data_IF_365190328504
#
_entry.id   IF_365190328504
#
_cell.length_a   1.000
_cell.length_b   1.000
_cell.length_c   1.000
_cell.angle_alpha   90.00
_cell.angle_beta   90.00
_cell.angle_gamma   90.00
#
_symmetry.space_group_name_H-M   'P 1'
#
loop_
_entity.id
_entity.type
_entity.pdbx_description
1 polymer ?
#
# COMPACT_ATOMS: atom_id res chain seq x y z
N UNK A 1 12.36 -46.99 35.34
CA UNK A 1 12.80 -45.85 34.86
C UNK A 1 12.55 -44.75 33.36
N UNK A 2 10.84 -44.55 33.56
CA UNK A 2 10.60 -44.31 31.69
C UNK A 2 11.08 -42.42 31.43
N UNK A 3 12.32 -42.13 31.04
CA UNK A 3 12.76 -40.53 30.66
C UNK A 3 11.99 -39.61 30.01
N UNK A 4 11.12 -38.68 31.27
CA UNK A 4 10.25 -37.76 30.55
C UNK A 4 10.97 -37.27 29.59
N UNK A 5 10.09 -37.06 28.00
CA UNK A 5 10.30 -36.16 26.83
C UNK A 5 9.74 -34.83 27.27
N UNK A 6 11.43 -33.78 27.57
CA UNK A 6 10.84 -32.91 27.44
C UNK A 6 9.92 -31.92 26.48
N UNK A 7 9.11 -30.88 27.47
CA UNK A 7 8.26 -30.86 26.78
C UNK A 7 7.84 -30.04 25.95
N UNK A 8 7.33 -29.20 24.57
CA UNK A 8 7.75 -28.14 23.53
C UNK A 8 8.66 -26.99 23.83
N UNK A 9 9.66 -26.59 23.57
CA UNK A 9 10.47 -25.31 23.81
C UNK A 9 9.41 -24.45 23.55
N UNK A 10 9.34 -23.77 24.56
CA UNK A 10 8.41 -22.07 23.86
C UNK A 10 9.41 -21.66 22.63
N UNK A 11 9.16 -20.98 21.47
CA UNK A 11 10.04 -20.11 20.45
C UNK A 11 10.70 -19.47 21.23
N UNK A 12 11.96 -19.29 21.10
CA UNK A 12 12.57 -18.30 22.34
C UNK A 12 12.38 -16.75 21.57
N UNK A 13 11.65 -15.95 22.51
CA UNK A 13 11.32 -14.60 22.85
C UNK A 13 11.64 -13.91 21.80
N UNK A 14 11.72 -13.44 21.06
CA UNK A 14 12.11 -12.10 20.17
C UNK A 14 13.02 -10.99 20.77
N UNK A 15 14.05 -10.81 20.32
CA UNK A 15 15.11 -9.85 21.07
C UNK A 15 14.21 -8.57 21.47
N UNK A 16 13.44 -7.88 20.21
CA UNK A 16 12.91 -6.90 20.66
C UNK A 16 11.86 -6.74 21.60
N UNK A 17 11.07 -8.14 22.10
CA UNK A 17 10.12 -8.23 23.23
C UNK A 17 10.77 -8.33 24.56
N UNK A 18 12.12 -8.67 24.34
CA UNK A 18 12.72 -8.88 25.94
C UNK A 18 13.35 -7.49 25.75
N UNK A 19 14.27 -6.41 25.38
CA UNK A 19 14.52 -5.44 25.07
C UNK A 19 13.28 -4.57 25.53
N UNK A 20 12.26 -4.40 24.73
CA UNK A 20 11.39 -3.46 25.02
C UNK A 20 10.14 -3.58 26.29
N UNK A 21 10.70 -5.04 27.06
CA UNK A 21 9.79 -5.66 28.16
C UNK A 21 10.66 -4.85 29.26
N UNK A 22 12.12 -5.09 29.31
CA UNK A 22 13.05 -4.32 30.05
C UNK A 22 13.35 -3.23 29.87
N UNK A 23 12.92 -2.36 28.94
CA UNK A 23 13.04 -0.80 28.78
C UNK A 23 11.46 -0.21 29.79
N UNK A 24 10.60 -0.86 29.64
CA UNK A 24 9.58 -0.41 29.75
C UNK A 24 9.12 -0.32 31.46
N UNK A 25 10.36 -1.76 32.01
CA UNK A 25 10.00 -1.82 33.40
C UNK A 25 11.25 -1.31 34.10
N UNK A 26 11.75 -0.85 33.27
CA UNK A 26 12.90 0.42 33.78
C UNK A 26 12.67 1.57 34.69
N UNK A 27 13.37 1.93 35.49
CA UNK A 27 13.19 3.39 35.90
C UNK A 27 13.53 4.86 35.50
N UNK A 28 12.84 5.75 35.13
CA UNK A 28 13.13 6.93 34.13
C UNK A 28 14.42 7.16 33.77
N UNK A 29 15.29 7.00 34.90
CA UNK A 29 16.76 7.49 34.83
C UNK A 29 17.48 6.46 33.90
N UNK A 30 17.34 5.49 34.21
CA UNK A 30 17.51 3.97 33.08
C UNK A 30 17.24 4.01 31.91
N UNK A 31 16.26 4.71 31.45
CA UNK A 31 15.80 5.05 29.81
C UNK A 31 16.98 5.31 29.10
N UNK A 32 17.99 6.36 29.26
CA UNK A 32 18.70 6.96 28.32
C UNK A 32 20.02 5.56 27.98
N UNK A 33 20.64 5.15 29.51
CA UNK A 33 21.07 3.92 29.34
C UNK A 33 20.47 2.39 28.04
N UNK A 34 19.44 2.74 27.90
CA UNK A 34 18.64 1.24 27.65
C UNK A 34 18.61 1.38 25.84
N UNK A 35 18.45 2.88 25.72
CA UNK A 35 17.69 3.49 24.44
C UNK A 35 18.98 4.35 24.16
N UNK A 36 20.25 4.72 24.09
CA UNK A 36 20.71 5.59 23.51
C UNK A 36 20.98 6.38 22.78
N UNK A 37 20.46 5.78 21.55
CA UNK A 37 20.22 6.22 20.28
C UNK A 37 18.89 7.03 19.70
N UNK A 38 18.36 6.44 20.51
CA UNK A 38 16.57 7.40 20.37
C UNK A 38 16.83 8.01 21.63
N UNK A 39 17.54 8.08 22.67
CA UNK A 39 17.73 9.78 23.71
C UNK A 39 18.26 10.83 22.84
N UNK A 40 19.37 10.19 22.26
CA UNK A 40 19.98 11.16 20.93
C UNK A 40 19.36 11.69 20.24
N UNK A 41 18.46 10.94 19.39
CA UNK A 41 17.41 11.76 18.42
C UNK A 41 16.11 12.70 19.21
N UNK A 42 15.90 12.03 20.08
CA UNK A 42 14.38 12.66 20.36
C UNK A 42 14.79 13.65 22.04
N UNK A 43 15.79 13.28 22.95
CA UNK A 43 16.36 13.95 23.59
C UNK A 43 15.13 13.47 24.91
N UNK A 44 15.74 13.02 26.25
CA UNK A 44 15.29 12.38 27.27
C UNK A 44 14.25 13.27 27.64
N UNK A 45 13.67 14.32 27.80
CA UNK A 45 12.06 15.01 27.99
C UNK A 45 11.15 14.26 27.02
N UNK A 46 11.66 14.40 25.82
CA UNK A 46 10.41 13.65 24.47
C UNK A 46 10.18 12.41 25.01
N UNK A 47 11.04 11.75 25.16
CA UNK A 47 11.08 10.20 25.71
C UNK A 47 10.14 9.81 26.90
N UNK A 48 10.77 10.68 28.22
CA UNK A 48 10.11 10.59 29.06
C UNK A 48 8.58 10.73 28.86
N UNK A 49 8.03 11.92 28.25
CA UNK A 49 6.52 12.29 27.93
C UNK A 49 6.28 10.76 27.20
N UNK A 50 6.89 10.53 26.36
CA UNK A 50 6.18 9.17 25.48
C UNK A 50 5.84 7.95 26.14
N UNK A 51 6.83 7.57 27.20
CA UNK A 51 6.85 6.52 27.94
C UNK A 51 5.16 6.79 29.40
N UNK A 52 5.57 8.11 29.47
CA UNK A 52 4.77 8.88 30.99
C UNK A 52 3.28 8.92 29.56
N UNK A 53 2.99 9.03 28.64
CA UNK A 53 1.84 9.25 28.25
C UNK A 53 1.28 7.59 27.41
N UNK A 54 2.05 6.84 27.46
CA UNK A 54 2.08 5.41 27.40
C UNK A 54 1.40 4.70 28.82
N UNK A 55 2.37 4.88 29.56
CA UNK A 55 2.07 4.21 31.14
C UNK A 55 0.32 4.88 31.25
N UNK A 56 0.34 5.96 31.21
CA UNK A 56 -1.47 6.62 31.30
C UNK A 56 -2.63 5.94 30.24
N UNK A 57 -2.27 5.63 29.41
CA UNK A 57 -2.78 4.84 28.31
C UNK A 57 -2.79 3.42 28.62
N UNK A 58 -2.30 2.88 29.05
CA UNK A 58 -2.42 0.98 29.12
C UNK A 58 -2.48 0.85 30.45
N UNK A 59 -2.22 1.83 31.71
CA UNK A 59 -1.65 1.16 32.93
C UNK A 59 -0.57 0.96 33.18
N UNK A 60 -0.24 0.54 34.33
CA UNK A 60 0.90 -0.08 34.70
C UNK A 60 1.39 -1.15 33.96
N UNK A 61 2.62 -1.56 33.31
CA UNK A 61 2.68 -2.53 32.15
C UNK A 61 2.83 -4.06 32.85
N UNK A 62 2.46 -4.73 32.55
CA UNK A 62 2.10 -6.14 32.54
C UNK A 62 2.96 -7.07 32.06
N UNK A 63 2.81 -6.89 30.73
CA UNK A 63 3.24 -7.81 29.56
C UNK A 63 3.95 -6.96 28.03
N UNK A 64 5.11 -7.68 27.70
CA UNK A 64 4.81 -7.23 25.89
C UNK A 64 5.09 -8.15 25.57
N UNK A 65 4.31 -8.65 24.12
CA UNK A 65 4.00 -9.71 23.35
C UNK A 65 4.32 -9.43 21.71
N UNK A 66 4.55 -10.47 20.96
CA UNK A 66 4.21 -10.86 19.49
C UNK A 66 3.34 -11.05 19.39
N UNK A 67 3.00 -10.15 18.30
CA UNK A 67 0.98 -10.52 17.49
C UNK A 67 1.36 -10.31 15.95
N UNK A 68 0.66 -10.97 15.35
CA UNK A 68 0.56 -10.59 13.62
C UNK A 68 0.13 -9.02 13.21
N UNK A 69 -0.35 -7.92 14.44
CA UNK A 69 -0.51 -6.60 14.54
C UNK A 69 0.59 -5.92 14.48
N UNK A 70 2.43 -6.17 15.01
CA UNK A 70 3.34 -6.06 15.76
C UNK A 70 3.26 -6.47 17.04
N UNK A 71 4.40 -5.60 17.95
CA UNK A 71 4.44 -6.18 19.06
C UNK A 71 3.38 -5.62 20.07
N UNK A 72 2.84 -5.77 20.69
CA UNK A 72 1.46 -5.59 21.87
C UNK A 72 2.13 -5.20 23.51
N UNK A 73 2.37 -4.17 23.55
CA UNK A 73 2.39 -3.28 25.18
C UNK A 73 1.04 -3.64 25.66
N UNK A 74 0.79 -4.46 26.78
CA UNK A 74 -0.30 -4.01 27.54
C UNK A 74 -0.43 -4.09 29.22
N UNK A 75 -1.15 -3.25 29.49
CA UNK A 75 -1.12 -2.64 31.20
C UNK A 75 -2.49 -2.99 31.57
N UNK A 76 -2.85 -2.92 32.76
CA UNK A 76 -4.08 -3.07 33.23
C UNK A 76 -5.49 -1.99 33.14
N UNK A 77 -4.97 -1.21 32.33
CA UNK A 77 -6.30 -0.29 31.84
C UNK A 77 -6.45 -0.25 30.07
N UNK A 78 -5.26 -1.34 29.62
CA UNK A 78 -5.79 -1.52 27.97
C UNK A 78 -4.05 -1.79 27.19
N UNK A 79 -3.99 -1.73 26.11
CA UNK A 79 -3.22 -2.33 25.08
C UNK A 79 -2.64 -1.29 24.03
N UNK A 80 -1.60 -0.71 23.65
CA UNK A 80 -0.98 0.00 22.78
C UNK A 80 0.03 -1.17 22.08
N UNK A 81 0.23 -0.38 20.43
CA UNK A 81 0.71 -1.55 19.29
C UNK A 81 2.58 -0.55 19.97
N UNK A 82 3.37 -1.55 19.38
CA UNK A 82 4.91 -0.88 19.03
C UNK A 82 5.45 -1.53 18.34
N UNK A 83 6.92 -0.83 18.14
CA UNK A 83 7.70 -1.71 17.15
C UNK A 83 9.29 -1.09 18.01
N UNK A 84 9.76 -1.92 17.86
CA UNK A 84 11.23 -1.78 18.51
C UNK A 84 12.46 -2.55 17.48
N UNK A 85 13.38 -2.00 17.49
CA UNK A 85 14.35 -2.75 17.38
C UNK A 85 15.83 -3.17 18.07
N UNK A 86 15.90 -3.40 18.26
CA UNK A 86 17.11 -4.45 19.51
C UNK A 86 18.64 -4.83 19.07
N UNK A 87 19.65 -4.47 19.55
CA UNK A 87 21.12 -4.82 19.38
C UNK A 87 21.34 -6.08 20.00
N UNK A 88 22.12 -6.97 19.53
CA UNK A 88 22.22 -8.07 20.17
C UNK A 88 22.63 -8.44 21.97
N UNK A 89 23.04 -7.31 22.22
CA UNK A 89 23.38 -6.86 23.69
C UNK A 89 22.14 -6.07 24.22
N UNK A 90 20.90 -6.00 23.80
CA UNK A 90 19.46 -5.73 24.55
C UNK A 90 19.42 -4.07 24.46
N UNK A 91 19.88 -3.54 23.42
CA UNK A 91 19.66 -1.80 23.48
C UNK A 91 18.87 -1.70 22.66
N UNK A 92 18.08 -1.10 22.79
CA UNK A 92 16.73 -0.13 22.01
C UNK A 92 17.46 0.77 20.64
N UNK A 93 17.68 -0.02 19.74
CA UNK A 93 18.36 1.14 18.64
C UNK A 93 17.23 2.14 17.89
N UNK A 94 15.80 1.60 17.83
CA UNK A 94 14.94 2.16 17.49
C UNK A 94 13.70 1.72 17.88
N UNK A 95 12.67 3.28 18.20
CA UNK A 95 10.86 2.71 18.91
C UNK A 95 10.35 3.78 18.61
N UNK A 96 9.27 2.83 18.42
CA UNK A 96 7.80 3.12 17.88
C UNK A 96 6.58 2.86 18.77
N UNK A 97 6.32 3.94 19.25
CA UNK A 97 4.97 3.44 20.35
C UNK A 97 3.45 3.77 19.78
N UNK A 98 2.52 3.16 19.59
CA UNK A 98 1.74 3.80 18.79
C UNK A 98 0.86 5.09 19.95
N UNK A 99 0.35 6.20 19.17
CA UNK A 99 -0.35 7.73 20.02
C UNK A 99 -1.65 6.72 20.21
N UNK A 100 -2.16 5.65 19.73
CA UNK A 100 -3.90 5.56 20.10
C UNK A 100 -3.77 3.94 20.95
N UNK A 101 -5.09 3.57 22.17
CA UNK A 101 -4.69 2.69 22.38
C UNK A 101 -5.45 1.60 21.51
N UNK A 102 -4.34 0.42 21.18
CA UNK A 102 -4.61 -0.76 20.64
C UNK A 102 -6.34 -1.44 20.86
N UNK A 103 -6.94 -1.45 20.00
CA UNK A 103 -7.98 -2.50 19.95
C UNK A 103 -7.73 -3.60 18.94
N UNK A 104 -7.62 -4.90 19.17
CA UNK A 104 -7.30 -5.71 18.13
C UNK A 104 -8.56 -5.73 17.14
N UNK A 105 -8.12 -5.42 15.70
CA UNK A 105 -9.79 -5.17 15.15
C UNK A 105 -10.09 -6.78 15.18
N UNK A 106 -11.69 -6.69 15.58
CA UNK A 106 -13.01 -7.63 15.45
C UNK A 106 -12.23 -8.37 14.39
N UNK A 107 -12.15 -9.68 14.65
CA UNK A 107 -11.84 -10.81 13.53
C UNK A 107 -12.99 -10.75 12.31
N UNK A 108 -13.14 -9.74 11.41
CA UNK A 108 -13.78 -9.49 10.29
C UNK A 108 -12.51 -10.17 9.63
N UNK A 109 -12.93 -12.00 9.31
CA UNK A 109 -12.17 -12.37 7.79
C UNK A 109 -12.28 -11.74 6.40
N UNK A 110 -11.73 -10.87 6.35
CA UNK A 110 -11.80 -10.19 5.49
C UNK A 110 -11.35 -11.43 4.09
N UNK A 111 -12.38 -11.58 3.40
CA UNK A 111 -11.82 -12.62 2.44
C UNK A 111 -10.39 -12.37 1.84
N UNK A 112 -9.48 -13.36 1.84
CA UNK A 112 -8.46 -13.78 1.13
C UNK A 112 -8.70 -12.67 -0.43
N UNK A 113 -7.87 -12.10 -1.02
CA UNK A 113 -8.09 -11.22 -2.18
C UNK A 113 -8.58 -12.10 -3.17
N UNK A 114 -7.61 -13.56 -3.49
CA UNK A 114 -8.34 -14.39 -4.34
C UNK A 114 -10.27 -14.68 -4.08
N UNK A 115 -10.26 -14.74 -3.08
CA UNK A 115 -11.47 -15.31 -2.38
C UNK A 115 -12.63 -14.45 -3.46
N UNK A 116 -12.49 -12.79 -2.43
CA UNK A 116 -12.99 -11.62 -3.24
C UNK A 116 -12.99 -11.50 -4.43
N UNK A 117 -11.94 -11.84 -5.55
CA UNK A 117 -11.91 -12.22 -6.48
C UNK A 117 -13.01 -12.90 -7.47
N UNK A 118 -12.83 -14.33 -6.79
CA UNK A 118 -14.01 -15.59 -7.16
C UNK A 118 -15.03 -15.30 -7.30
N UNK A 119 -15.51 -14.87 -6.01
CA UNK A 119 -16.81 -14.19 -5.99
C UNK A 119 -17.02 -13.09 -6.93
N UNK A 120 -16.71 -12.11 -7.21
CA UNK A 120 -16.63 -10.88 -8.05
C UNK A 120 -16.97 -11.82 -9.32
N UNK A 121 -16.23 -12.21 -10.06
CA UNK A 121 -16.11 -13.22 -11.37
C UNK A 121 -17.24 -14.34 -11.37
N UNK A 122 -17.37 -15.23 -10.45
CA UNK A 122 -18.90 -15.68 -10.15
C UNK A 122 -19.86 -14.81 -10.32
N UNK A 123 -20.22 -13.47 -9.96
CA UNK A 123 -21.65 -12.70 -9.68
C UNK A 123 -21.55 -12.21 -11.64
N UNK A 124 -20.44 -11.93 -11.75
CA UNK A 124 -20.25 -11.51 -13.35
C UNK A 124 -20.88 -12.45 -14.05
N UNK A 125 -20.01 -13.89 -13.83
CA UNK A 125 -20.93 -15.01 -14.82
C UNK A 125 -21.91 -15.09 -14.93
N UNK A 126 -22.60 -15.15 -13.48
CA UNK A 126 -23.93 -15.80 -13.05
C UNK A 126 -24.78 -14.34 -13.75
N UNK A 127 -24.33 -13.30 -13.58
CA UNK A 127 -25.11 -11.97 -14.29
C UNK A 127 -25.56 -12.07 -15.79
N UNK A 128 -24.07 -12.34 -16.37
CA UNK A 128 -24.05 -12.80 -18.33
C UNK A 128 -25.11 -13.44 -18.53
N UNK A 129 -24.85 -15.17 -17.56
CA UNK A 129 -25.97 -16.28 -18.16
C UNK A 129 -27.36 -15.41 -17.75
N UNK A 130 -27.45 -15.21 -16.76
CA UNK A 130 -28.83 -15.00 -16.26
C UNK A 130 -29.87 -13.28 -16.61
N UNK A 131 -29.01 -12.59 -17.24
CA UNK A 131 -29.57 -11.26 -17.48
C UNK A 131 -29.36 -11.29 -19.04
N UNK A 132 -27.78 -10.91 -19.66
CA UNK A 132 -27.69 -10.95 -20.78
C UNK A 132 -27.92 -12.28 -21.81
N UNK A 133 -27.89 -13.71 -21.64
CA UNK A 133 -28.20 -14.34 -22.21
C UNK A 133 -29.64 -15.17 -22.32
N UNK A 134 -30.55 -14.25 -21.52
CA UNK A 134 -31.59 -15.09 -21.18
C UNK A 134 -32.55 -13.47 -21.30
N UNK A 135 -31.85 -12.93 -22.09
CA UNK A 135 -32.84 -11.21 -21.98
C UNK A 135 -33.94 -11.25 -23.20
N UNK A 136 -34.91 -11.63 -23.02
CA UNK A 136 -36.34 -11.29 -23.67
C UNK A 136 -36.41 -10.47 -24.87
N UNK A 137 -35.83 -9.40 -25.36
CA UNK A 137 -36.06 -8.16 -26.12
C UNK A 137 -34.93 -7.83 -26.45
N UNK A 138 -34.59 -7.33 -27.75
CA UNK A 138 -33.55 -6.31 -27.97
C UNK A 138 -33.21 -5.00 -27.38
N UNK A 139 -33.88 -4.83 -26.50
CA UNK A 139 -34.01 -3.35 -25.72
C UNK A 139 -33.32 -3.61 -24.53
N UNK A 140 -33.77 -4.80 -23.59
CA UNK A 140 -33.90 -5.31 -22.56
C UNK A 140 -32.02 -6.20 -22.64
N UNK A 141 -31.60 -6.52 -23.62
CA UNK A 141 -30.31 -7.06 -23.72
C UNK A 141 -29.50 -5.79 -24.10
N UNK A 142 -29.49 -4.83 -24.66
CA UNK A 142 -29.32 -3.59 -24.63
C UNK A 142 -28.89 -2.72 -23.29
N UNK A 143 -29.80 -2.65 -22.48
CA UNK A 143 -29.55 -2.31 -21.09
C UNK A 143 -29.09 -3.29 -20.35
N UNK A 144 -29.14 -4.71 -20.47
CA UNK A 144 -28.18 -5.69 -20.04
C UNK A 144 -26.85 -5.34 -20.21
N UNK A 145 -26.59 -4.82 -21.32
CA UNK A 145 -24.72 -4.80 -21.86
C UNK A 145 -24.75 -3.50 -21.37
N UNK A 146 -25.03 -2.38 -20.94
CA UNK A 146 -24.97 -1.25 -20.77
C UNK A 146 -24.67 -1.49 -18.91
N UNK A 147 -25.60 -2.19 -18.20
CA UNK A 147 -24.87 -2.32 -17.61
C UNK A 147 -23.74 -2.91 -16.65
N UNK A 148 -23.84 -4.54 -17.53
CA UNK A 148 -22.28 -5.39 -17.53
C UNK A 148 -21.24 -4.44 -17.86
N UNK A 149 -21.34 -3.48 -19.07
CA UNK A 149 -19.74 -2.25 -19.84
C UNK A 149 -19.63 -1.25 -18.36
N UNK A 150 -21.04 -1.16 -17.26
CA UNK A 150 -20.60 -0.38 -16.23
C UNK A 150 -19.64 -0.88 -15.02
N UNK A 151 -20.25 -2.40 -15.12
CA UNK A 151 -19.62 -2.87 -14.15
C UNK A 151 -17.69 -3.27 -14.35
N UNK A 152 -17.58 -3.51 -15.81
CA UNK A 152 -16.42 -3.32 -16.59
C UNK A 152 -15.43 -2.37 -16.27
N UNK A 153 -16.19 -1.13 -16.70
CA UNK A 153 -15.78 0.39 -16.29
C UNK A 153 -15.31 0.65 -15.34
N UNK A 154 -15.98 0.28 -13.69
CA UNK A 154 -15.60 0.09 -12.48
C UNK A 154 -14.46 -0.67 -12.49
N UNK A 155 -14.01 -1.80 -12.58
CA UNK A 155 -13.37 -2.80 -12.27
C UNK A 155 -12.03 -2.40 -13.17
N UNK A 156 -12.11 -2.13 -14.28
CA UNK A 156 -10.86 -2.12 -15.28
C UNK A 156 -9.85 -0.49 -14.35
N UNK A 157 -10.93 0.27 -14.54
CA UNK A 157 -10.69 1.69 -14.35
C UNK A 157 -10.49 2.14 -12.72
N UNK A 158 -10.75 1.03 -11.88
CA UNK A 158 -10.57 1.04 -10.02
C UNK A 158 -9.81 0.38 -9.66
N UNK A 159 -9.49 -1.39 -10.35
CA UNK A 159 -8.92 -2.29 -9.68
C UNK A 159 -8.02 -2.74 -10.81
N UNK A 160 -7.86 -2.51 -11.81
CA UNK A 160 -6.66 -3.14 -12.76
C UNK A 160 -6.14 -4.75 -12.70
N UNK A 161 -7.20 -4.75 -13.19
CA UNK A 161 -7.30 -6.73 -13.42
C UNK A 161 -5.79 -6.87 -14.37
N UNK A 162 -6.07 -6.17 -15.64
CA UNK A 162 -4.73 -6.34 -16.52
C UNK A 162 -3.30 -6.65 -15.87
N UNK A 163 -3.06 -5.95 -14.64
CA UNK A 163 -1.85 -6.14 -14.10
C UNK A 163 -1.76 -7.55 -13.11
N UNK A 164 -2.34 -8.33 -13.02
CA UNK A 164 -2.97 -9.23 -11.85
C UNK A 164 -2.26 -10.25 -13.10
N UNK A 165 -1.87 -11.95 -12.63
CA UNK A 165 -1.38 -13.02 -13.47
C UNK A 165 -2.14 -13.35 -14.33
N UNK A 166 -2.12 -13.91 -15.47
CA UNK A 166 -2.21 -14.30 -16.56
C UNK A 166 -3.89 -15.02 -16.19
N UNK A 167 -3.72 -16.02 -15.03
CA UNK A 167 -5.04 -16.80 -14.74
C UNK A 167 -6.23 -16.00 -14.76
N UNK A 168 -6.17 -14.79 -13.58
CA UNK A 168 -7.09 -13.93 -13.43
C UNK A 168 -7.63 -12.99 -14.62
N UNK A 169 -6.39 -12.23 -15.34
CA UNK A 169 -6.96 -11.08 -16.46
C UNK A 169 -7.61 -12.00 -17.30
N UNK A 170 -7.39 -13.40 -17.81
CA UNK A 170 -8.14 -14.03 -19.03
C UNK A 170 -9.70 -14.57 -18.78
N UNK A 171 -9.87 -14.83 -16.96
CA UNK A 171 -11.09 -14.82 -16.95
C UNK A 171 -12.00 -13.51 -17.08
N UNK A 172 -11.47 -12.98 -16.48
CA UNK A 172 -12.18 -11.08 -17.02
C UNK A 172 -12.50 -11.06 -18.19
N UNK A 173 -11.38 -10.85 -19.41
CA UNK A 173 -11.09 -10.98 -20.56
C UNK A 173 -12.45 -12.02 -21.02
N UNK A 174 -12.42 -13.58 -21.04
CA UNK A 174 -13.47 -14.56 -21.28
C UNK A 174 -14.67 -14.17 -20.80
N UNK A 175 -15.01 -13.88 -19.84
CA UNK A 175 -16.39 -13.01 -19.13
C UNK A 175 -17.20 -11.92 -20.16
N UNK A 176 -16.08 -10.96 -20.98
CA UNK A 176 -16.41 -10.35 -21.59
C UNK A 176 -16.95 -10.51 -23.29
N UNK A 177 -15.99 -11.39 -23.50
CA UNK A 177 -15.97 -12.39 -24.72
C UNK A 177 -17.44 -13.06 -24.81
N UNK A 178 -17.62 -13.71 -23.44
CA UNK A 178 -18.67 -14.75 -23.40
C UNK A 178 -20.04 -13.96 -23.33
N UNK A 179 -20.05 -12.59 -22.94
CA UNK A 179 -21.39 -11.73 -23.11
C UNK A 179 -21.59 -11.21 -24.22
N UNK A 180 -20.69 -10.79 -25.05
CA UNK A 180 -20.69 -10.26 -26.77
C UNK A 180 -21.25 -11.34 -27.32
N UNK A 181 -20.45 -13.02 -26.84
CA UNK A 181 -21.20 -13.77 -27.93
C UNK A 181 -22.88 -13.95 -27.79
N UNK A 182 -23.77 -14.06 -27.16
CA UNK A 182 -25.20 -13.23 -26.81
C UNK A 182 -25.68 -12.77 -28.21
N UNK A 183 -24.92 -11.95 -28.72
CA UNK A 183 -25.35 -10.73 -29.86
C UNK A 183 -26.02 -11.83 -30.50
N UNK A 184 -25.51 -13.00 -31.02
CA UNK A 184 -26.49 -13.86 -32.02
C UNK A 184 -27.81 -13.73 -32.00
N UNK A 185 -28.31 -13.78 -30.53
CA UNK A 185 -29.79 -14.21 -29.99
C UNK A 185 -30.38 -12.99 -30.52
N UNK A 186 -30.11 -12.04 -30.92
CA UNK A 186 -30.48 -10.25 -31.51
C UNK A 186 -31.22 -10.83 -32.67
N UNK A 187 -30.94 -11.02 -33.38
CA UNK A 187 -32.08 -11.41 -35.12
C UNK A 187 -33.57 -12.46 -34.38
N UNK A 188 -33.44 -13.27 -33.77
CA UNK A 188 -34.81 -13.76 -33.29
C UNK A 188 -35.55 -13.21 -32.27
N UNK A 189 -34.49 -12.19 -31.20
CA UNK A 189 -35.19 -11.31 -29.98
C UNK A 189 -36.63 -10.58 -30.71
N UNK A 190 -37.54 -10.56 -30.19
CA UNK A 190 -38.73 -9.04 -30.79
C UNK A 190 -37.86 -7.48 -30.15
N UNK A 191 -37.88 -6.40 -30.46
CA UNK A 191 -37.67 -5.25 -30.12
C UNK A 191 -37.79 -4.88 -29.07
N UNK A 192 -39.23 -5.01 -28.16
CA UNK A 192 -39.30 -5.05 -26.61
C UNK A 192 -39.40 -3.61 -26.13
N UNK A 193 -39.87 -3.68 -24.92
CA UNK A 193 -40.18 -2.57 -24.03
C UNK A 193 -39.41 -2.23 -22.66
N UNK A 194 -38.47 -2.86 -22.81
CA UNK A 194 -37.47 -2.61 -21.80
C UNK A 194 -36.79 -1.45 -21.46
N UNK A 195 -37.48 -0.01 -21.96
CA UNK A 195 -36.81 1.33 -21.59
C UNK A 195 -36.17 1.50 -21.00
N UNK A 196 -36.66 1.35 -19.37
CA UNK A 196 -36.47 1.63 -18.09
C UNK A 196 -34.97 1.05 -17.76
N UNK A 197 -35.12 -0.41 -17.93
CA UNK A 197 -34.16 -1.04 -17.99
C UNK A 197 -32.59 -0.64 -19.14
N UNK A 198 -33.76 0.11 -20.45
CA UNK A 198 -31.79 0.54 -20.89
C UNK A 198 -31.19 2.03 -20.36
N UNK A 199 -32.51 2.95 -19.90
CA UNK A 199 -32.36 3.75 -19.57
C UNK A 199 -31.21 4.31 -18.18
N UNK A 200 -31.81 2.86 -16.95
CA UNK A 200 -30.90 2.86 -15.96
C UNK A 200 -29.64 1.71 -16.28
N UNK A 201 -29.52 1.21 -17.20
CA UNK A 201 -28.02 0.79 -17.83
C UNK A 201 -27.83 1.90 -18.63
N UNK A 202 -27.87 2.83 -18.99
CA UNK A 202 -27.06 3.73 -19.60
C UNK A 202 -26.33 4.57 -18.74
N UNK A 203 -27.52 5.07 -17.70
CA UNK A 203 -27.35 6.12 -16.52
C UNK A 203 -25.78 5.69 -15.52
N UNK A 204 -26.02 4.48 -15.52
CA UNK A 204 -25.12 3.05 -14.70
C UNK A 204 -23.49 3.59 -15.68
N UNK A 205 -23.98 3.26 -16.70
CA UNK A 205 -22.65 3.48 -17.59
C UNK A 205 -21.68 4.84 -17.93
N UNK A 206 -22.99 5.81 -17.56
CA UNK A 206 -22.50 7.12 -18.18
C UNK A 206 -21.68 7.47 -16.79
N UNK A 207 -22.50 7.28 -15.28
CA UNK A 207 -21.72 7.22 -14.02
C UNK A 207 -20.27 7.06 -13.61
N UNK A 208 -20.56 5.60 -14.26
CA UNK A 208 -19.06 4.84 -14.26
C UNK A 208 -18.18 5.39 -15.01
N UNK A 209 -18.40 6.13 -15.91
CA UNK A 209 -17.35 6.52 -16.95
C UNK A 209 -16.84 7.82 -16.60
N UNK A 210 -18.13 8.66 -15.91
CA UNK A 210 -17.76 10.08 -15.42
C UNK A 210 -17.28 10.04 -14.29
N UNK A 211 -17.38 8.93 -13.48
CA UNK A 211 -16.84 8.69 -11.69
C UNK A 211 -15.01 8.41 -12.13
N UNK A 212 -15.00 7.46 -13.26
CA UNK A 212 -12.93 7.18 -13.30
C UNK A 212 -12.99 7.88 -14.09
N UNK A 213 -13.28 8.91 -15.03
CA UNK A 213 -12.76 9.97 -15.44
C UNK A 213 -12.02 11.07 -14.59
N UNK A 214 -13.56 11.50 -14.11
CA UNK A 214 -13.74 12.74 -12.97
C UNK A 214 -12.11 12.24 -11.68
N UNK A 215 -12.15 10.75 -11.66
CA UNK A 215 -10.84 10.54 -10.05
C UNK A 215 -9.58 10.29 -11.43
N UNK A 216 -9.18 10.07 -12.57
CA UNK A 216 -8.18 10.21 -13.48
C UNK A 216 -7.91 11.43 -13.48
N UNK A 217 -9.08 12.59 -14.11
CA UNK A 217 -8.37 14.04 -14.05
C UNK A 217 -8.18 14.81 -13.32
N UNK A 218 -8.38 14.45 -11.63
CA UNK A 218 -8.64 15.04 -10.63
C UNK A 218 -7.28 15.61 -11.12
N UNK A 219 -7.12 17.11 -10.51
CA UNK A 219 -5.72 17.68 -9.95
C UNK A 219 -6.09 18.46 -8.69
N UNK A 220 -5.00 18.04 -7.60
CA UNK A 220 -4.86 18.83 -6.30
C UNK A 220 -4.87 19.80 -6.50
N UNK A 221 -6.01 20.85 -6.25
CA UNK A 221 -5.53 22.50 -6.34
C UNK A 221 -4.18 22.84 -5.55
N UNK A 222 -3.47 22.00 -5.24
CA UNK A 222 -2.18 22.34 -4.54
C UNK A 222 -1.09 22.60 -6.08
N UNK A 223 0.16 23.84 -5.38
CA UNK A 223 1.29 23.73 -6.09
C UNK A 223 1.52 22.05 -6.81
N UNK A 224 2.02 22.32 -8.40
CA UNK A 224 2.93 21.37 -8.41
C UNK A 224 4.46 21.50 -8.01
N UNK A 225 5.10 20.25 -7.83
CA UNK A 225 6.40 19.93 -8.06
C UNK A 225 7.03 20.64 -9.15
N UNK A 226 8.47 20.49 -8.49
CA UNK A 226 9.84 21.44 -9.83
C UNK A 226 9.60 19.95 -10.67
N UNK A 227 9.84 19.48 -11.79
CA UNK A 227 10.19 18.77 -12.34
C UNK A 227 11.03 18.06 -12.10
N UNK A 228 10.31 17.00 -11.74
CA UNK A 228 11.41 15.61 -11.28
C UNK A 228 11.87 14.82 -12.90
N UNK A 229 12.93 14.13 -12.13
CA UNK A 229 13.54 12.77 -12.95
C UNK A 229 12.45 11.56 -12.67
N UNK A 230 12.19 10.70 -13.17
CA UNK A 230 11.63 10.09 -13.02
C UNK A 230 12.34 8.86 -12.64
N UNK A 231 12.55 8.17 -11.29
CA UNK A 231 13.33 7.91 -10.31
C UNK A 231 13.79 6.01 -10.85
N UNK A 232 13.07 5.75 -11.81
CA UNK A 232 12.66 4.29 -11.96
C UNK A 232 13.18 3.69 -13.81
N UNK A 233 13.38 2.86 -13.89
CA UNK A 233 13.99 2.26 -15.26
C UNK A 233 12.70 1.36 -15.55
N UNK A 234 12.65 1.33 -16.63
CA UNK A 234 11.50 0.17 -17.38
C UNK A 234 10.42 0.53 -17.41
N UNK A 235 9.29 -0.28 -17.24
CA UNK A 235 7.71 -0.18 -17.16
C UNK A 235 7.41 -0.66 -16.04
N UNK A 236 6.55 0.62 -15.76
CA UNK A 236 6.06 0.93 -14.95
C UNK A 236 4.36 1.26 -14.66
N UNK A 237 3.78 1.00 -13.41
CA UNK A 237 2.20 1.34 -13.26
C UNK A 237 1.91 1.81 -12.03
N UNK A 238 1.39 2.69 -12.32
CA UNK A 238 0.38 3.40 -11.28
C UNK A 238 -0.71 2.95 -10.27
N UNK A 239 -0.49 1.90 -8.93
CA UNK A 239 -1.20 1.56 -8.37
C UNK A 239 -2.22 3.05 -7.62
N UNK A 240 -1.12 3.88 -7.33
CA UNK A 240 -1.94 4.64 -6.45
C UNK A 240 -1.66 6.29 -7.04
N UNK A 241 -2.78 6.70 -7.42
CA UNK A 241 -2.13 7.98 -8.13
C UNK A 241 -4.17 8.85 -8.57
N UNK A 242 -4.22 9.80 -8.80
CA UNK A 242 -5.08 10.50 -9.73
C UNK A 242 -5.78 11.01 -8.25
N UNK A 243 -7.26 11.29 -7.84
CA UNK A 243 -8.21 11.94 -7.38
C UNK A 243 -8.54 10.54 -6.24
N UNK A 244 -9.53 11.36 -5.11
CA UNK A 244 -9.83 10.45 -3.84
C UNK A 244 -10.60 9.01 -4.09
N UNK A 245 -11.50 8.44 -5.24
CA UNK A 245 -11.83 7.36 -5.79
C UNK A 245 -10.48 6.03 -5.77
N UNK A 246 -9.25 6.91 -6.49
CA UNK A 246 -8.62 6.00 -7.10
C UNK A 246 -6.66 5.93 -6.23
N UNK A 247 -6.78 6.72 -5.38
CA UNK A 247 -5.59 7.31 -4.36
C UNK A 247 -6.46 7.10 -2.69
N UNK A 248 -5.66 6.06 -2.40
CA UNK A 248 -6.03 5.85 -0.56
C UNK A 248 -4.99 6.88 -0.04
N UNK A 249 -3.94 7.45 -0.40
CA UNK A 249 -2.95 8.55 0.03
C UNK A 249 -3.67 9.72 0.12
N UNK A 250 -4.94 10.10 -0.40
CA UNK A 250 -5.54 11.62 -0.83
C UNK A 250 -6.38 11.96 0.53
N UNK A 251 -6.55 11.28 1.57
CA UNK A 251 -7.05 11.71 3.19
C UNK A 251 -6.38 12.18 4.00
N UNK A 252 -4.88 11.77 3.40
CA UNK A 252 -3.38 12.43 4.18
C UNK A 252 -2.83 13.96 3.84
N UNK A 253 -2.94 15.13 3.99
CA UNK A 253 -3.10 15.79 3.66
C UNK A 253 -1.27 16.21 3.08
N UNK A 254 -0.54 15.49 3.44
CA UNK A 254 0.69 15.79 2.79
C UNK A 254 1.04 14.87 1.57
N UNK A 255 0.15 13.21 1.30
CA UNK A 255 0.59 12.29 0.58
C UNK A 255 -0.67 12.62 -0.77
N UNK A 256 -1.38 13.65 -0.69
CA UNK A 256 -2.40 13.55 -1.54
C UNK A 256 -2.15 13.13 -2.92
N UNK A 257 -0.96 14.01 -3.21
CA UNK A 257 -0.36 14.11 -4.71
C UNK A 257 0.46 12.49 -4.77
N UNK A 258 0.72 11.73 -3.48
CA UNK A 258 1.19 10.49 -3.78
C UNK A 258 1.48 9.31 -4.49
N UNK A 259 2.10 8.79 -5.16
CA UNK A 259 1.91 7.56 -6.42
C UNK A 259 2.56 6.68 -5.69
N UNK A 260 1.98 5.01 -5.84
CA UNK A 260 3.00 3.53 -5.64
C UNK A 260 3.22 3.36 -7.06
N UNK A 261 4.07 2.71 -7.20
CA UNK A 261 4.60 2.40 -8.60
C UNK A 261 4.95 1.26 -8.42
N UNK A 262 3.92 0.13 -9.10
CA UNK A 262 4.70 -0.96 -9.52
C UNK A 262 5.25 -1.76 -10.85
N UNK A 263 6.47 -2.34 -10.52
CA UNK A 263 7.09 -2.61 -11.59
C UNK A 263 6.14 -3.89 -12.61
N UNK A 264 6.02 -3.83 -14.25
CA UNK A 264 5.45 -4.91 -14.68
C UNK A 264 6.73 -5.97 -15.32
N UNK A 265 6.56 -7.07 -15.25
CA UNK A 265 7.15 -8.36 -15.88
C UNK A 265 6.88 -8.46 -16.73
N UNK A 266 7.44 -9.30 -18.30
CA UNK A 266 7.97 -8.90 -19.15
C UNK A 266 6.58 -9.59 -19.39
N UNK A 267 5.77 -10.00 -19.27
CA UNK A 267 4.36 -10.39 -19.67
C UNK A 267 3.04 -9.48 -19.53
N UNK A 268 3.41 -8.20 -18.65
CA UNK A 268 2.32 -7.34 -18.58
C UNK A 268 2.05 -7.43 -16.54
N UNK A 269 2.09 -8.14 -16.08
CA UNK A 269 1.88 -8.59 -14.63
C UNK A 269 2.70 -8.28 -13.55
N UNK A 270 2.29 -7.65 -12.58
CA UNK A 270 3.04 -6.90 -11.66
C UNK A 270 3.73 -8.11 -10.38
N UNK A 271 2.94 -10.01 -10.76
CA UNK A 271 3.62 -10.80 -10.29
C UNK A 271 3.49 -12.21 -10.61
N UNK A 272 4.18 -12.89 -10.76
CA UNK A 272 4.36 -14.19 -10.93
C UNK A 272 4.23 -15.38 -10.34
N UNK A 273 3.87 -16.57 -10.31
CA UNK A 273 3.26 -17.49 -9.51
C UNK A 273 4.43 -17.37 -8.33
N UNK A 274 3.60 -17.36 -7.23
CA UNK A 274 4.44 -17.03 -5.63
C UNK A 274 3.28 -16.40 -4.61
N UNK A 275 4.07 -16.07 -3.87
CA UNK A 275 3.68 -15.19 -2.98
C UNK A 275 5.11 -14.66 -2.13
N UNK A 276 6.20 -14.76 -2.25
CA UNK A 276 7.59 -14.36 -1.70
C UNK A 276 7.85 -12.87 -2.74
N UNK A 277 8.91 -12.32 -1.98
CA UNK A 277 9.21 -11.05 -2.34
C UNK A 277 9.49 -10.86 -3.53
N UNK A 278 10.29 -11.51 -4.11
CA UNK A 278 11.22 -12.54 -5.59
C UNK A 278 10.21 -12.29 -6.70
N UNK A 279 8.68 -12.70 -6.47
CA UNK A 279 7.18 -12.60 -7.27
C UNK A 279 7.21 -11.59 -7.58
N UNK A 280 7.51 -10.58 -6.85
CA UNK A 280 6.80 -9.22 -7.81
C UNK A 280 8.16 -8.39 -8.44
N UNK A 281 7.36 -8.03 -9.52
CA UNK A 281 8.50 -7.67 -10.66
C UNK A 281 9.04 -6.02 -10.28
N UNK A 282 8.25 -5.81 -9.08
CA UNK A 282 9.34 -4.38 -8.33
C UNK A 282 10.02 -4.63 -7.59
N UNK A 283 10.57 -5.71 -6.82
CA UNK A 283 11.66 -6.08 -5.72
C UNK A 283 12.52 -5.99 -6.27
N UNK A 284 14.09 -5.02 -5.48
CA UNK A 284 14.76 -5.12 -6.16
C UNK A 284 15.14 -4.36 -7.48
N UNK A 285 14.16 -3.78 -7.55
CA UNK A 285 14.69 -2.75 -8.90
C UNK A 285 14.98 -1.19 -8.27
N UNK A 286 16.09 -1.03 -8.90
CA UNK A 286 16.72 0.01 -8.51
C UNK A 286 16.02 1.55 -8.76
N UNK A 287 16.71 2.33 -7.65
CA UNK A 287 15.27 3.42 -7.25
C UNK A 287 16.93 4.61 -7.21
N UNK A 288 16.67 5.48 -8.15
CA UNK A 288 17.31 6.46 -8.24
C UNK A 288 16.72 8.00 -7.90
N UNK A 289 17.75 8.80 -7.65
CA UNK A 289 16.61 10.52 -7.25
C UNK A 289 16.28 10.92 -7.87
N UNK A 290 15.43 11.39 -7.70
CA UNK A 290 14.45 12.33 -8.61
C UNK A 290 14.99 13.66 -8.61
N UNK A 291 15.62 14.42 -7.99
CA UNK A 291 15.59 15.47 -8.00
C UNK A 291 17.23 15.89 -7.29
N UNK A 292 17.77 17.11 -7.50
CA UNK A 292 19.38 17.56 -6.74
C UNK A 292 18.61 17.53 -5.36
N UNK A 293 19.18 17.47 -4.18
CA UNK A 293 19.07 18.27 -3.06
C UNK A 293 19.64 17.78 -1.67
N UNK A 294 19.62 18.20 -0.38
CA UNK A 294 20.27 17.51 0.64
C UNK A 294 19.18 16.35 1.40
N UNK A 295 19.48 14.78 1.64
CA UNK A 295 19.15 13.97 2.50
C UNK A 295 18.94 14.80 4.05
N UNK A 296 17.22 14.83 4.17
CA UNK A 296 17.46 14.81 5.78
C UNK A 296 16.58 13.67 6.29
N UNK A 297 16.68 12.65 6.08
CA UNK A 297 16.35 11.74 6.65
C UNK A 297 16.54 10.37 5.59
N UNK A 298 17.00 9.27 6.21
CA UNK A 298 17.46 8.35 5.30
C UNK A 298 17.26 6.83 6.02
N UNK A 299 16.45 5.82 6.12
CA UNK A 299 16.65 4.70 7.25
C UNK A 299 16.60 3.41 6.16
N UNK A 300 17.38 2.44 6.65
CA UNK A 300 17.71 0.90 5.89
C UNK A 300 18.00 -0.34 6.78
N UNK A 301 17.19 -0.09 8.00
CA UNK A 301 17.53 -1.01 8.54
C UNK A 301 16.18 -2.36 9.11
N UNK A 302 14.87 -1.41 8.72
CA UNK A 302 14.03 -2.05 8.63
C UNK A 302 14.00 -2.97 8.25
N UNK A 303 13.12 -4.09 8.47
CA UNK A 303 12.66 -5.27 8.15
C UNK A 303 12.07 -5.55 6.99
N UNK A 304 11.68 -6.17 5.51
CA UNK A 304 10.82 -6.54 4.75
C UNK A 304 9.07 -7.40 5.33
N UNK A 305 8.64 -6.49 5.53
CA UNK A 305 7.15 -7.45 5.47
C UNK A 305 6.97 -8.41 4.47
N UNK A 306 6.23 -9.61 5.03
CA UNK A 306 5.36 -10.71 4.11
C UNK A 306 4.47 -10.16 3.22
N UNK A 307 4.69 -9.92 1.95
CA UNK A 307 3.36 -9.66 1.47
C UNK A 307 2.01 -9.89 1.22
N UNK A 308 0.95 -9.43 1.37
CA UNK A 308 -0.33 -8.67 2.12
C UNK A 308 -0.56 -9.32 3.77
N UNK A 309 0.71 -8.95 4.47
CA UNK A 309 0.45 -8.82 5.99
C UNK A 309 1.10 -7.56 6.65
N UNK A 310 0.10 -7.09 7.17
CA UNK A 310 0.91 -5.24 7.23
C UNK A 310 0.93 -5.21 9.17
N UNK A 311 2.12 -5.68 9.82
CA UNK A 311 2.55 -5.42 10.76
C UNK A 311 2.76 -3.96 11.60
N UNK A 312 2.74 -3.41 12.41
CA UNK A 312 2.51 -2.34 13.07
C UNK A 312 4.43 -2.18 12.74
N UNK A 313 4.83 -0.97 11.66
CA UNK A 313 6.11 0.06 11.64
C UNK A 313 6.20 1.00 11.39
N UNK A 314 7.49 1.61 11.57
CA UNK A 314 7.60 3.17 10.86
C UNK A 314 7.01 2.99 9.49
N UNK A 315 5.85 3.72 9.28
CA UNK A 315 5.08 3.83 8.12
C UNK A 315 5.85 3.92 6.73
N UNK A 316 7.07 4.60 6.47
CA UNK A 316 7.41 4.38 5.42
C UNK A 316 8.72 3.40 5.71
N UNK A 317 8.84 2.67 6.70
CA UNK A 317 9.74 2.10 6.53
C UNK A 317 11.15 2.28 6.39
N UNK A 318 12.11 1.65 5.21
CA UNK A 318 12.91 2.02 4.64
C UNK A 318 13.38 3.61 3.51
N UNK A 319 13.52 4.28 4.04
CA UNK A 319 13.22 5.57 3.07
C UNK A 319 14.28 6.41 2.63
N UNK A 320 14.52 7.46 1.67
CA UNK A 320 15.26 8.89 1.37
C UNK A 320 14.49 9.80 1.21
N UNK A 321 14.25 10.74 1.84
CA UNK A 321 13.96 12.02 1.88
C UNK A 321 14.71 13.05 2.23
N UNK A 322 14.36 13.81 0.64
CA UNK A 322 15.08 14.87 0.02
C UNK A 322 14.90 16.11 -0.09
N UNK A 323 15.36 17.47 0.38
CA UNK A 323 14.98 18.29 0.71
C UNK A 323 15.34 19.49 -0.31
N UNK A 324 14.95 20.03 -1.96
CA UNK A 324 15.38 20.39 -2.36
C UNK A 324 15.58 21.63 -2.39
N UNK A 325 15.23 22.82 -1.46
CA UNK A 325 15.06 23.79 -0.65
C UNK A 325 14.13 24.71 -1.03
N UNK A 326 13.09 23.70 -1.83
CA UNK A 326 11.48 24.28 -2.14
C UNK A 326 10.50 23.29 -1.61
N UNK A 327 10.51 22.45 -1.48
CA UNK A 327 10.09 20.74 -1.12
C UNK A 327 10.63 19.75 -1.22
N UNK A 328 9.75 18.83 0.40
CA UNK A 328 10.64 17.75 0.35
C UNK A 328 9.81 16.36 -0.40
N UNK A 329 10.60 15.82 -1.28
CA UNK A 329 10.51 14.45 -1.99
C UNK A 329 10.86 13.03 -0.98
N UNK A 330 9.91 12.36 -0.82
CA UNK A 330 9.69 11.57 -0.10
C UNK A 330 9.77 9.88 -1.01
N UNK A 331 10.97 9.09 -1.11
CA UNK A 331 10.75 7.98 -1.48
C UNK A 331 10.77 6.72 -0.10
N UNK A 332 9.84 5.87 -0.90
CA UNK A 332 9.84 4.98 1.18
C UNK A 332 9.27 3.62 0.55
N UNK A 333 9.22 2.67 1.72
CA UNK A 333 9.96 1.15 1.24
C UNK A 333 10.53 0.47 0.61
N UNK A 334 11.60 1.15 0.78
CA UNK A 334 12.96 0.74 0.38
C UNK A 334 13.46 -0.82 0.77
N UNK A 335 14.43 -1.76 -0.39
CA UNK A 335 14.48 -2.76 0.55
C UNK A 335 15.78 -2.57 1.64
N UNK A 336 15.68 -3.41 2.76
CA UNK A 336 17.10 -3.61 3.86
C UNK A 336 18.26 -3.88 3.48
N UNK A 337 18.82 -3.10 3.82
CA UNK A 337 20.53 -3.22 3.25
C UNK A 337 21.09 -2.89 2.08
N UNK A 338 19.87 -1.81 1.16
CA UNK A 338 20.13 -0.78 -0.02
C UNK A 338 19.70 -0.03 0.20
N UNK A 339 19.85 1.00 0.76
CA UNK A 339 19.89 2.73 1.24
C UNK A 339 21.29 3.16 0.99
N UNK A 340 21.75 3.80 -0.26
CA UNK A 340 23.16 3.81 -0.53
C UNK A 340 23.69 5.46 0.02
N UNK A 341 22.59 6.18 0.85
CA UNK A 341 22.81 7.88 1.43
C UNK A 341 22.52 7.44 2.71
N UNK A 342 23.39 8.54 3.68
CA UNK A 342 22.69 9.06 5.15
C UNK A 342 22.08 10.16 5.19
N UNK A 343 21.46 10.58 6.08
CA UNK A 343 21.15 12.21 6.70
C UNK A 343 22.55 13.09 6.25
N UNK A 344 22.34 13.86 5.52
CA UNK A 344 23.44 15.15 5.42
C UNK A 344 23.90 15.28 4.06
N UNK A 345 23.74 13.78 3.52
CA UNK A 345 24.27 14.02 2.38
C UNK A 345 23.87 14.66 0.82
N UNK A 346 24.38 15.11 0.08
CA UNK A 346 23.91 15.69 -1.09
C UNK A 346 23.95 14.60 -1.81
N UNK A 347 22.77 14.80 -2.84
CA UNK A 347 22.31 13.56 -4.18
C UNK A 347 22.19 14.67 -5.37
N UNK A 348 22.81 14.10 -6.19
CA UNK A 348 22.00 14.41 -7.89
C UNK A 348 20.91 13.65 -8.20
N UNK A 349 20.12 14.47 -8.97
CA UNK A 349 19.04 13.85 -9.91
C UNK A 349 19.71 12.71 -10.97
N UNK A 350 19.52 10.99 -10.84
CA UNK A 350 19.67 10.08 -11.64
C UNK A 350 20.44 9.11 -10.63
N UNK A 351 21.35 10.26 -9.30
CA UNK A 351 22.32 8.93 -8.07
C UNK A 351 21.31 7.99 -7.62
N UNK A 352 22.06 6.23 -7.50
CA UNK A 352 20.96 5.46 -6.98
C UNK A 352 21.09 6.07 -5.54
N UNK A 353 19.88 5.37 -5.22
CA UNK A 353 19.36 5.65 -3.44
C UNK A 353 19.44 4.51 -2.90
N UNK A 354 18.62 3.38 -3.78
CA UNK A 354 18.62 2.41 -3.17
C UNK A 354 17.70 1.03 -3.88
N UNK A 355 17.38 0.24 -3.25
CA UNK A 355 16.03 -1.07 -3.99
C UNK A 355 14.56 -0.78 -3.43
N UNK A 356 14.25 -0.71 -4.57
CA UNK A 356 12.54 -1.12 -4.12
C UNK A 356 12.52 -2.09 -3.46
N UNK A 357 11.69 -2.04 -2.09
CA UNK A 357 11.41 -3.16 -0.85
C UNK A 357 10.09 -3.34 -0.86
N UNK A 358 9.75 -3.76 0.71
CA UNK A 358 8.30 -4.07 0.85
C UNK A 358 8.41 -3.88 2.45
N UNK A 359 9.26 -3.02 3.31
CA UNK A 359 9.18 -2.19 4.63
C UNK A 359 8.22 -1.43 4.60
N UNK A 360 7.92 -1.23 6.10
CA UNK A 360 6.90 -0.39 6.57
C UNK A 360 5.75 -0.39 6.20
N UNK A 361 4.75 0.35 5.93
CA UNK A 361 3.26 -0.02 5.89
C UNK A 361 2.68 0.04 4.26
N UNK A 362 3.22 -1.29 4.16
CA UNK A 362 2.71 -1.88 2.60
C UNK A 362 2.37 -3.21 2.68
N UNK A 363 1.39 -3.00 1.23
CA UNK A 363 0.84 -4.65 1.06
C UNK A 363 1.64 -5.44 0.26
N UNK A 364 2.62 -5.05 -0.66
CA UNK A 364 3.28 -5.38 -1.64
C UNK A 364 4.44 -4.83 -1.89
N UNK A 365 5.26 -5.38 -2.88
CA UNK A 365 6.33 -4.28 -2.95
C UNK A 365 5.94 -3.37 -4.05
N UNK A 366 6.73 -2.64 -3.81
CA UNK A 366 6.46 -1.38 -4.83
C UNK A 366 7.64 -0.19 -4.38
N UNK A 367 7.64 1.02 -5.45
CA UNK A 367 8.17 2.16 -4.98
C UNK A 367 6.97 3.62 -4.31
N UNK A 368 6.59 3.74 -3.15
CA UNK A 368 6.19 5.03 -2.66
C UNK A 368 6.73 6.79 -3.17
N UNK A 369 6.50 7.35 -3.96
CA UNK A 369 6.76 8.92 -3.98
C UNK A 369 6.19 9.98 -3.68
N UNK A 370 6.14 11.11 -2.93
CA UNK A 370 5.60 12.27 -3.34
C UNK A 370 6.51 13.07 -2.75
N UNK A 371 5.80 14.35 -3.29
CA UNK A 371 6.23 15.86 -2.51
C UNK A 371 5.22 16.81 -1.87
N UNK A 372 5.63 16.82 -0.48
CA UNK A 372 5.30 18.02 -0.41
C UNK A 372 5.81 19.55 0.20
N UNK A 373 4.88 20.62 0.55
CA UNK A 373 5.39 21.84 1.13
C UNK A 373 4.88 22.09 2.21
N UNK A 374 5.20 22.49 3.15
CA UNK A 374 3.77 22.86 4.25
C UNK A 374 3.52 21.85 4.94
N UNK A 375 3.48 20.98 4.93
CA UNK A 375 2.54 19.39 4.60
C UNK A 375 1.26 19.42 4.31
N UNK A 376 1.41 20.12 2.81
CA UNK A 376 0.29 19.96 1.90
C UNK A 376 1.23 19.20 0.46
N UNK A 377 0.38 18.00 -0.08
CA UNK A 377 1.31 17.35 -0.81
C UNK A 377 1.02 18.16 -2.26
N UNK A 378 1.85 18.06 -3.12
CA UNK A 378 2.31 18.34 -4.30
C UNK A 378 1.71 17.47 -5.38
N UNK A 379 1.00 18.20 -6.68
CA UNK A 379 0.87 17.44 -7.45
C UNK A 379 2.23 17.16 -8.19
N UNK A 380 2.87 15.71 -9.16
CA UNK A 380 3.87 15.26 -9.06
C UNK A 380 4.05 15.46 -10.50
N UNK A 381 5.35 16.43 -11.26
CA UNK A 381 5.55 16.34 -12.22
C UNK A 381 6.99 15.81 -12.82
N UNK A 382 7.09 14.79 -14.24
CA UNK A 382 8.46 14.10 -14.43
C UNK A 382 8.54 14.65 -15.93
N UNK A 383 10.10 15.16 -15.99
CA UNK A 383 10.56 15.61 -17.55
C UNK A 383 10.38 14.76 -18.05
N UNK A 384 9.57 14.80 -19.29
CA UNK A 384 9.97 13.93 -20.14
C UNK A 384 8.42 13.10 -19.92
N UNK A 385 7.67 13.03 -19.32
CA UNK A 385 6.13 12.33 -18.35
C UNK A 385 5.10 13.57 -18.87
N UNK A 386 4.73 13.87 -20.14
CA UNK A 386 3.35 14.37 -20.34
C UNK A 386 2.16 13.48 -19.65
N UNK A 387 1.39 14.33 -19.55
CA UNK A 387 -0.16 13.58 -18.70
C UNK A 387 0.08 13.81 -17.22
N UNK A 388 -1.76 13.08 -17.07
CA UNK A 388 -1.53 12.78 -15.42
C UNK A 388 -1.35 11.62 -14.77
N UNK A 389 -0.23 11.45 -13.78
CA UNK A 389 -0.17 10.44 -13.12
C UNK A 389 -1.30 9.64 -12.17
N UNK A 390 -2.67 8.82 -12.78
CA UNK A 390 -3.31 8.58 -12.08
C UNK A 390 -3.59 6.77 -11.92
N UNK A 391 -4.25 6.49 -11.56
CA UNK A 391 -4.38 4.80 -10.84
C UNK A 391 -4.49 4.46 -12.54
N UNK A 392 -4.14 2.97 -13.11
CA UNK A 392 -4.75 3.07 -14.82
C UNK A 392 -3.42 3.44 -15.34
N UNK A 393 -2.24 4.54 -14.97
CA UNK A 393 -1.18 4.43 -16.17
C UNK A 393 -0.28 3.82 -16.05
N UNK A 394 0.17 3.12 -16.95
CA UNK A 394 1.69 2.74 -17.78
C UNK A 394 2.69 3.84 -17.82
N UNK A 395 3.96 3.40 -17.47
CA UNK A 395 5.37 4.71 -17.71
C UNK A 395 6.26 3.84 -18.10
N UNK A 396 6.73 4.78 -19.48
CA UNK A 396 7.71 3.67 -19.75
C UNK A 396 8.46 4.53 -19.97
N UNK A 397 9.98 4.71 -18.91
CA UNK A 397 11.13 5.48 -18.83
C UNK A 397 13.01 4.63 -18.77
#
# INVERSE_FOLDING_TARGET
MRGLTPGPQLPPRLPEVQALSRFLAAKPEEWPGLAPRVTDEIGADALRRIVHATIARTGEFVTVTDSPDGLIVSGAKGQVRAWAQAAPDGEITALRIEGARYRPPRHRRRLPAPVTWATYLILVTLWNVLTVWTASDRIAWLGNMATLAAIYVIVEGCGAPAQQPRPLRRTVEAGAVAALASVWRLPGLPAGHGALRLAVGIALLAGAVWLVAAARLHRWRAPVSRPLLFPLEGTWYVVQGGGRVLNHHAHVPEQRGALDLVGLGRHGTRVRPGRDLTAYAAYGRPVRSPCDGRVISAADTVQDQKPGEIRYQPPYGNHVFIDTGREIVKLAHLRPGSVTVAKGDMVGAGQLLGEVGNTGNTTEPHLHIHAERDGVGLDLEFTGLSGRLHRGRKIRA
#
